data_IF_142857128868
#
_entry.id   IF_142857128868
#
_cell.length_a   1.000
_cell.length_b   1.000
_cell.length_c   1.000
_cell.angle_alpha   90.00
_cell.angle_beta   90.00
_cell.angle_gamma   90.00
#
_symmetry.space_group_name_H-M   'P 1'
#
loop_
_entity.id
_entity.type
_entity.pdbx_description
1 polymer ?
#
# COMPACT_ATOMS: atom_id res chain seq x y z
N UNK A 1 -4.27 -1.81 22.23
CA UNK A 1 -4.26 -2.02 20.74
C UNK A 1 -2.71 -2.58 20.41
N UNK A 2 -2.33 -2.75 19.28
CA UNK A 2 -1.12 -3.28 18.79
C UNK A 2 -0.38 -1.74 19.16
N UNK A 3 -0.72 -0.74 18.52
CA UNK A 3 0.20 0.16 18.29
C UNK A 3 0.37 1.01 19.53
N UNK A 4 -0.80 1.10 20.18
CA UNK A 4 -0.18 1.50 22.20
C UNK A 4 0.86 0.62 22.75
N UNK A 5 0.80 -0.62 22.55
CA UNK A 5 1.71 -1.54 22.96
C UNK A 5 3.20 -0.80 22.47
N UNK A 6 3.48 -0.78 21.07
CA UNK A 6 4.51 -0.21 20.40
C UNK A 6 5.15 1.36 20.87
N UNK A 7 4.21 2.25 21.15
CA UNK A 7 4.57 3.25 21.49
C UNK A 7 4.59 3.57 23.36
N UNK A 8 4.03 2.31 24.21
CA UNK A 8 4.47 2.35 25.07
C UNK A 8 6.09 2.00 25.32
N UNK A 9 6.43 0.81 24.45
CA UNK A 9 7.94 -0.10 24.78
C UNK A 9 8.82 1.28 24.05
N UNK A 10 8.32 1.84 22.97
CA UNK A 10 9.29 2.96 22.85
C UNK A 10 9.35 3.83 23.75
N UNK A 11 8.64 4.23 24.55
CA UNK A 11 9.16 5.24 25.44
C UNK A 11 9.33 4.73 26.87
N UNK A 12 9.93 3.39 26.92
CA UNK A 12 10.18 2.73 28.01
C UNK A 12 11.10 2.37 28.06
N UNK A 13 12.46 2.81 27.50
CA UNK A 13 13.57 2.44 27.34
C UNK A 13 14.81 2.41 28.58
N UNK A 14 14.56 1.36 28.97
CA UNK A 14 15.64 0.57 30.10
C UNK A 14 14.72 0.66 31.36
N UNK A 15 13.56 1.18 30.84
CA UNK A 15 12.51 0.89 32.22
C UNK A 15 12.00 -0.28 32.25
N UNK A 16 11.28 -1.07 33.31
CA UNK A 16 10.72 -2.46 33.48
C UNK A 16 9.31 -2.22 33.03
N UNK A 17 9.11 -2.68 31.76
CA UNK A 17 7.38 -2.43 30.92
C UNK A 17 6.40 -4.29 31.51
N UNK A 18 5.59 -3.91 32.85
CA UNK A 18 4.86 -5.08 32.17
C UNK A 18 3.71 -5.47 31.14
N UNK A 19 3.40 -6.64 30.90
CA UNK A 19 2.78 -7.00 29.78
C UNK A 19 2.18 -7.99 30.00
N UNK A 20 0.61 -7.73 30.23
CA UNK A 20 -0.40 -8.97 30.29
C UNK A 20 -1.07 -9.37 28.72
N UNK A 21 -0.92 -11.07 28.53
CA UNK A 21 -1.26 -11.02 27.13
C UNK A 21 -2.20 -12.55 28.11
N UNK A 22 -3.05 -12.83 26.44
CA UNK A 22 -3.72 -13.87 26.39
C UNK A 22 -2.79 -15.00 25.57
N UNK A 23 -2.38 -16.18 26.24
CA UNK A 23 -2.11 -17.12 25.28
C UNK A 23 -2.92 -18.36 25.19
N UNK A 24 -3.55 -18.73 23.96
CA UNK A 24 -5.14 -19.37 23.92
C UNK A 24 -6.18 -18.39 25.10
N UNK A 25 -5.92 -19.22 26.04
CA UNK A 25 -6.94 -18.84 27.16
C UNK A 25 -6.41 -18.72 28.24
N UNK A 26 -4.97 -19.01 28.53
CA UNK A 26 -4.35 -18.81 29.75
C UNK A 26 -3.64 -16.88 29.68
N UNK A 27 -4.06 -16.85 30.95
CA UNK A 27 -3.63 -15.04 31.12
C UNK A 27 -2.07 -15.82 31.66
N UNK A 28 -1.02 -14.57 30.79
CA UNK A 28 0.48 -14.35 30.88
C UNK A 28 0.59 -12.92 31.73
N UNK A 29 1.76 -12.84 32.27
CA UNK A 29 2.61 -11.68 32.38
C UNK A 29 3.80 -11.75 31.96
N UNK A 30 4.53 -10.97 31.47
CA UNK A 30 5.97 -11.26 31.84
C UNK A 30 6.44 -9.52 31.83
N UNK A 31 7.41 -9.22 32.52
CA UNK A 31 8.51 -8.15 32.48
C UNK A 31 9.13 -8.17 31.55
N UNK A 32 9.61 -7.08 30.84
CA UNK A 32 10.35 -6.76 29.85
C UNK A 32 10.79 -5.32 29.92
N UNK A 33 12.18 -5.58 29.69
CA UNK A 33 13.01 -4.29 29.75
C UNK A 33 13.49 -3.80 28.07
N UNK A 34 12.82 -3.10 27.54
CA UNK A 34 13.16 -2.68 26.61
C UNK A 34 14.57 -2.18 26.42
N UNK A 35 15.54 -2.84 25.66
CA UNK A 35 16.93 -1.66 25.30
C UNK A 35 16.91 -0.53 24.91
N UNK A 36 17.78 0.40 25.19
CA UNK A 36 17.65 1.57 24.58
C UNK A 36 18.29 1.45 23.51
N UNK A 37 18.15 2.18 22.45
CA UNK A 37 18.41 2.27 20.84
C UNK A 37 18.70 3.44 20.84
N UNK A 38 19.64 4.50 20.37
CA UNK A 38 19.69 5.85 19.45
C UNK A 38 19.09 5.60 18.10
N UNK A 39 18.02 6.27 18.14
CA UNK A 39 17.58 6.37 16.59
C UNK A 39 17.27 8.50 16.48
N UNK A 40 17.55 8.79 15.76
CA UNK A 40 17.42 9.51 15.09
C UNK A 40 17.83 10.92 16.52
N UNK A 41 18.58 10.79 16.98
CA UNK A 41 18.80 11.20 18.29
C UNK A 41 18.55 11.00 19.26
N UNK A 42 17.20 10.19 19.45
CA UNK A 42 16.20 10.04 20.59
C UNK A 42 16.43 8.37 21.22
N UNK A 43 16.96 8.72 22.46
CA UNK A 43 16.73 7.45 22.81
C UNK A 43 15.00 6.82 23.18
N UNK A 44 15.15 5.26 21.95
CA UNK A 44 13.67 4.70 21.30
C UNK A 44 14.03 2.97 22.18
N UNK A 45 13.28 2.15 23.04
CA UNK A 45 13.05 1.46 23.80
C UNK A 45 12.87 0.95 22.55
N UNK A 46 13.50 -0.71 23.23
CA UNK A 46 13.68 -1.51 21.58
C UNK A 46 13.56 -3.16 22.41
N UNK A 47 12.34 -3.88 21.99
CA UNK A 47 12.49 -5.07 22.65
C UNK A 47 12.88 -6.24 21.74
N UNK A 48 13.95 -7.30 21.75
CA UNK A 48 14.03 -7.95 20.28
C UNK A 48 13.01 -9.19 20.26
N UNK A 49 11.70 -8.96 19.84
CA UNK A 49 10.76 -10.20 19.59
C UNK A 49 10.80 -10.13 18.42
N UNK A 50 11.40 -11.05 17.85
CA UNK A 50 11.02 -11.81 16.17
C UNK A 50 9.47 -12.37 16.19
N UNK A 51 8.86 -11.27 15.76
CA UNK A 51 7.19 -11.74 15.30
C UNK A 51 7.40 -12.32 14.11
N UNK A 52 7.21 -13.36 14.23
CA UNK A 52 6.88 -14.00 12.93
C UNK A 52 5.81 -13.54 11.82
N UNK A 53 6.60 -12.83 10.68
CA UNK A 53 5.72 -12.26 9.82
C UNK A 53 5.03 -12.66 8.96
N UNK A 54 4.79 -14.15 9.49
CA UNK A 54 3.49 -15.03 8.56
C UNK A 54 2.66 -15.25 9.86
N UNK A 55 1.23 -14.17 9.46
CA UNK A 55 0.32 -14.25 10.10
C UNK A 55 0.05 -16.06 9.54
N UNK A 56 -0.42 -17.41 10.79
CA UNK A 56 -0.87 -18.80 10.69
C UNK A 56 -1.81 -18.53 9.24
N UNK A 57 -1.73 -18.66 8.51
CA UNK A 57 -2.75 -18.82 6.85
C UNK A 57 -3.33 -20.06 7.53
N UNK A 58 -4.84 -19.64 8.31
CA UNK A 58 -5.46 -20.53 8.17
C UNK A 58 -6.33 -20.79 6.63
N UNK A 59 -6.14 -21.75 6.01
CA UNK A 59 -6.78 -22.29 5.08
C UNK A 59 -8.48 -22.51 5.47
N UNK A 60 -9.00 -21.36 4.82
CA UNK A 60 -10.52 -21.37 4.92
C UNK A 60 -11.23 -21.93 3.44
N UNK A 61 -11.60 -23.18 3.70
CA UNK A 61 -12.41 -23.37 2.42
C UNK A 61 -13.99 -22.92 2.49
N UNK A 62 -14.17 -22.25 1.46
CA UNK A 62 -15.31 -21.59 1.22
C UNK A 62 -16.01 -21.83 0.66
N UNK A 63 -16.88 -21.52 0.26
CA UNK A 63 -17.85 -21.93 -1.16
C UNK A 63 -16.98 -21.18 -2.18
N UNK A 64 -17.34 -21.40 -3.74
CA UNK A 64 -17.03 -20.55 -5.04
C UNK A 64 -17.85 -18.99 -4.81
N UNK A 65 -18.48 -19.62 -4.44
CA UNK A 65 -19.90 -18.25 -4.49
C UNK A 65 -19.05 -17.13 -3.64
N UNK A 66 -18.95 -17.59 -2.58
CA UNK A 66 -18.75 -16.68 -1.32
C UNK A 66 -17.24 -15.83 -1.71
N UNK A 67 -16.68 -16.96 -2.14
CA UNK A 67 -15.45 -16.20 -2.65
C UNK A 67 -14.94 -15.45 -3.87
N UNK A 68 -16.15 -15.65 -4.72
CA UNK A 68 -16.25 -14.53 -6.10
C UNK A 68 -16.65 -13.29 -5.14
N UNK A 69 -17.40 -13.22 -4.06
CA UNK A 69 -18.23 -12.32 -3.20
C UNK A 69 -17.22 -11.37 -2.87
N UNK A 70 -15.98 -12.12 -1.95
CA UNK A 70 -14.76 -11.49 -1.33
C UNK A 70 -14.15 -10.97 -2.22
N UNK A 71 -13.72 -11.54 -3.11
CA UNK A 71 -12.96 -11.16 -4.23
C UNK A 71 -13.18 -9.75 -4.72
N UNK A 72 -14.51 -9.68 -4.80
CA UNK A 72 -15.00 -7.95 -4.85
C UNK A 72 -15.09 -7.43 -4.65
N UNK A 73 -14.86 -7.62 -3.00
CA UNK A 73 -15.11 -6.70 -1.85
C UNK A 73 -13.63 -6.42 -1.79
N UNK A 74 -12.35 -7.71 -1.74
CA UNK A 74 -11.31 -7.30 -1.29
C UNK A 74 -10.76 -6.17 -2.91
N UNK A 75 -11.28 -6.59 -3.80
CA UNK A 75 -10.94 -5.53 -5.34
C UNK A 75 -11.51 -3.75 -4.86
N UNK A 76 -13.01 -3.45 -4.82
CA UNK A 76 -13.51 -2.63 -3.68
C UNK A 76 -12.54 -2.21 -3.50
N UNK A 77 -12.28 -2.95 -1.56
CA UNK A 77 -11.49 -1.98 -0.47
C UNK A 77 -9.79 -1.39 -1.14
N UNK A 78 -9.29 -2.37 -2.37
CA UNK A 78 -7.62 -2.15 -2.27
C UNK A 78 -8.08 -0.68 -3.02
N UNK A 79 -8.72 -0.87 -4.18
CA UNK A 79 -9.32 0.36 -5.54
C UNK A 79 -10.05 1.28 -4.24
N UNK A 80 -10.75 1.61 -3.03
CA UNK A 80 -10.50 2.58 -2.37
C UNK A 80 -9.37 2.84 -1.92
N UNK A 81 -8.72 2.23 -0.97
CA UNK A 81 -7.47 2.45 -0.56
C UNK A 81 -6.41 3.19 -1.07
N UNK A 82 -6.37 2.57 -2.33
CA UNK A 82 -5.30 3.27 -3.48
C UNK A 82 -5.62 4.49 -3.46
N UNK A 83 -6.87 5.15 -4.20
CA UNK A 83 -7.27 6.36 -4.19
C UNK A 83 -6.88 6.77 -2.95
N UNK A 84 -7.39 6.89 -2.02
CA UNK A 84 -7.40 7.18 -0.46
C UNK A 84 -5.79 7.97 -0.22
N UNK A 85 -4.76 6.94 -0.64
CA UNK A 85 -3.44 6.83 -0.75
C UNK A 85 -2.71 8.10 -1.58
N UNK A 86 -3.07 7.97 -3.03
CA UNK A 86 -3.08 8.90 -3.88
C UNK A 86 -3.48 10.10 -3.39
N UNK A 87 -4.76 10.47 -2.60
CA UNK A 87 -5.30 11.85 -2.16
C UNK A 87 -4.52 12.56 -1.05
N UNK A 88 -4.19 11.50 0.00
CA UNK A 88 -2.67 11.78 0.83
C UNK A 88 -1.96 12.37 0.03
N UNK A 89 -0.87 11.64 -0.59
CA UNK A 89 0.50 12.15 -1.41
C UNK A 89 0.21 13.90 -2.20
N UNK A 90 -0.98 13.78 -2.47
CA UNK A 90 -1.05 15.21 -3.24
C UNK A 90 -1.66 16.22 -2.30
N UNK A 91 -2.34 15.81 -0.85
CA UNK A 91 -2.21 16.79 0.16
C UNK A 91 -0.77 17.44 0.77
N UNK A 92 -0.23 16.22 0.26
CA UNK A 92 1.12 16.10 1.38
C UNK A 92 0.93 15.49 2.83
N UNK A 93 0.39 14.68 2.64
CA UNK A 93 0.24 14.28 3.97
C UNK A 93 1.19 12.76 4.12
N UNK A 94 1.37 12.32 2.99
CA UNK A 94 2.41 10.91 2.74
C UNK A 94 3.69 11.41 1.92
N UNK A 95 4.53 10.82 2.45
CA UNK A 95 5.74 11.15 1.37
C UNK A 95 5.75 10.35 0.27
N UNK A 96 6.15 11.27 -1.13
CA UNK A 96 6.43 10.36 -2.52
C UNK A 96 7.80 9.67 -2.10
N UNK A 97 8.39 9.47 -1.05
CA UNK A 97 9.39 7.92 -1.21
C UNK A 97 9.03 6.78 -0.89
N UNK A 98 7.35 7.07 -0.40
CA UNK A 98 6.56 5.67 -0.36
C UNK A 98 6.41 4.90 -1.38
N UNK A 99 6.50 5.47 -2.99
CA UNK A 99 6.39 5.35 -4.09
C UNK A 99 6.99 4.07 -4.20
N UNK A 100 7.09 3.09 -4.63
CA UNK A 100 7.30 1.63 -4.94
C UNK A 100 7.80 1.46 -6.40
N UNK A 101 9.44 1.68 -6.53
CA UNK A 101 9.66 1.50 -7.98
C UNK A 101 9.76 0.42 -8.38
N UNK A 102 9.94 -0.17 -9.80
CA UNK A 102 10.17 -1.70 -10.77
C UNK A 102 10.79 -2.32 -9.78
N UNK A 103 11.87 -2.12 -9.34
CA UNK A 103 12.99 -3.00 -8.87
C UNK A 103 12.54 -3.55 -7.75
N UNK A 104 11.70 -2.61 -6.73
CA UNK A 104 11.13 -3.24 -5.09
C UNK A 104 9.67 -4.13 -5.92
N UNK A 105 8.91 -3.72 -6.89
CA UNK A 105 7.96 -4.89 -7.15
C UNK A 105 8.71 -5.87 -7.40
N UNK A 106 9.75 -6.09 -8.33
CA UNK A 106 10.24 -7.57 -8.97
C UNK A 106 10.74 -7.90 -7.66
N UNK A 107 11.34 -7.71 -6.75
CA UNK A 107 11.57 -8.16 -5.68
C UNK A 107 10.54 -8.68 -4.37
N UNK A 108 9.42 -8.06 -4.01
CA UNK A 108 8.28 -8.45 -3.65
C UNK A 108 7.47 -9.55 -4.50
N UNK A 109 7.34 -9.79 -5.57
CA UNK A 109 7.15 -10.91 -6.82
C UNK A 109 8.39 -11.86 -6.47
N UNK A 110 9.18 -11.64 -6.02
CA UNK A 110 10.53 -12.47 -6.22
C UNK A 110 10.10 -13.77 -4.49
N UNK A 111 9.91 -12.56 -3.52
CA UNK A 111 9.75 -12.71 -1.99
C UNK A 111 8.62 -13.80 -2.23
N UNK A 112 7.33 -13.25 -2.51
CA UNK A 112 6.15 -14.03 -2.17
C UNK A 112 5.95 -15.51 -3.30
N UNK A 113 6.64 -15.28 -4.67
CA UNK A 113 6.77 -16.42 -5.24
C UNK A 113 7.82 -17.63 -4.32
N UNK A 114 8.33 -17.32 -2.95
CA UNK A 114 9.20 -18.15 -2.46
C UNK A 114 8.11 -18.76 -1.19
N UNK A 115 7.30 -17.39 -0.60
CA UNK A 115 6.15 -17.87 0.02
C UNK A 115 5.24 -18.90 -0.47
N UNK A 116 5.27 -18.88 -1.62
CA UNK A 116 3.77 -19.92 -2.03
C UNK A 116 3.00 -19.41 -3.27
N UNK A 117 2.47 -20.12 -3.99
CA UNK A 117 1.55 -19.70 -5.00
C UNK A 117 0.47 -18.99 -4.75
N UNK A 118 0.18 -19.44 -3.75
CA UNK A 118 -1.47 -17.96 -3.14
C UNK A 118 -0.63 -16.88 -2.53
N UNK A 119 0.34 -17.02 -2.53
CA UNK A 119 0.96 -15.14 -1.93
C UNK A 119 1.27 -14.49 -3.36
N UNK A 120 1.87 -15.49 -4.23
CA UNK A 120 2.13 -14.31 -5.28
C UNK A 120 1.17 -14.69 -6.63
N UNK A 121 0.02 -15.28 -6.68
CA UNK A 121 -0.90 -14.69 -7.16
C UNK A 121 -1.93 -13.66 -6.55
N UNK A 122 -1.78 -13.52 -5.25
CA UNK A 122 -2.23 -12.33 -4.37
C UNK A 122 -1.52 -11.07 -4.59
N UNK A 123 -0.30 -11.10 -4.69
CA UNK A 123 0.57 -10.08 -5.00
C UNK A 123 0.44 -9.72 -6.17
N UNK A 124 0.14 -10.30 -7.20
CA UNK A 124 -0.09 -10.24 -8.64
C UNK A 124 -1.61 -9.89 -8.86
N UNK A 125 -2.56 -10.17 -8.63
CA UNK A 125 -4.13 -9.40 -8.09
C UNK A 125 -3.74 -8.29 -7.39
N UNK A 126 -3.18 -7.71 -6.78
CA UNK A 126 -3.32 -6.11 -6.19
C UNK A 126 -2.18 -5.18 -6.97
N UNK A 127 -1.18 -5.97 -7.49
CA UNK A 127 -0.57 -5.27 -8.47
C UNK A 127 -1.60 -4.44 -9.63
N UNK A 128 -2.29 -5.77 -10.34
CA UNK A 128 -3.16 -5.46 -11.33
C UNK A 128 -4.20 -4.62 -10.78
N UNK A 129 -5.03 -4.89 -9.40
CA UNK A 129 -6.18 -3.68 -9.25
C UNK A 129 -5.42 -2.45 -9.12
N UNK A 130 -4.17 -2.17 -8.44
CA UNK A 130 -3.33 -1.11 -8.25
C UNK A 130 -3.27 -0.05 -9.60
N UNK A 131 -2.55 -0.83 -10.31
CA UNK A 131 -2.81 -0.45 -12.04
C UNK A 131 -3.88 -0.02 -12.28
N UNK A 132 -4.77 -0.95 -12.44
CA UNK A 132 -5.87 -0.78 -12.87
C UNK A 132 -6.34 0.92 -12.56
N UNK A 133 -6.49 0.89 -10.88
CA UNK A 133 -7.05 2.20 -10.65
C UNK A 133 -6.25 3.08 -10.72
N UNK A 134 -5.02 3.15 -10.91
CA UNK A 134 -3.56 4.27 -11.61
C UNK A 134 -4.24 4.61 -13.33
N UNK A 135 -4.54 3.54 -13.73
CA UNK A 135 -4.92 3.81 -15.01
C UNK A 135 -6.18 4.79 -14.88
N UNK A 136 -6.89 4.72 -14.67
CA UNK A 136 -8.34 5.22 -14.55
C UNK A 136 -8.71 6.35 -14.26
N UNK A 137 -6.82 7.14 -13.55
CA UNK A 137 -6.93 8.19 -13.01
C UNK A 137 -7.03 9.25 -14.75
N UNK A 138 -7.81 10.38 -14.34
CA UNK A 138 -7.75 11.74 -15.32
C UNK A 138 -6.37 12.11 -15.78
N UNK A 139 -5.43 11.61 -16.38
CA UNK A 139 -4.20 12.23 -16.46
C UNK A 139 -4.54 11.99 -17.96
N UNK A 140 -3.85 12.80 -18.58
CA UNK A 140 -3.93 12.61 -19.97
C UNK A 140 -3.15 11.75 -20.83
N UNK A 141 -2.09 10.71 -20.35
CA UNK A 141 -1.46 9.88 -20.99
C UNK A 141 -2.12 8.61 -20.88
N UNK A 142 -3.32 8.68 -19.39
CA UNK A 142 -3.48 7.31 -19.25
C UNK A 142 -5.04 7.39 -19.89
N UNK A 143 -5.47 5.96 -19.31
CA UNK A 143 -6.97 5.42 -19.91
C UNK A 143 -7.82 6.20 -19.43
N UNK A 144 -7.82 6.70 -18.11
CA UNK A 144 -8.85 7.56 -17.25
C UNK A 144 -8.61 9.44 -18.03
N UNK A 145 -7.67 9.31 -18.74
CA UNK A 145 -7.94 10.87 -19.49
C UNK A 145 -8.29 10.76 -20.62
N UNK A 146 -8.16 10.02 -21.60
CA UNK A 146 -9.13 9.55 -22.57
C UNK A 146 -10.28 9.60 -22.39
N UNK A 147 -11.01 8.63 -21.28
CA UNK A 147 -12.35 8.67 -20.81
C UNK A 147 -12.98 9.74 -20.46
N UNK A 148 -12.28 10.76 -19.83
CA UNK A 148 -12.03 11.97 -19.60
C UNK A 148 -12.47 12.64 -21.01
N UNK A 149 -11.45 13.02 -21.87
CA UNK A 149 -11.80 13.18 -22.97
C UNK A 149 -12.84 13.22 -23.86
N UNK A 150 -13.24 11.79 -24.17
CA UNK A 150 -14.23 11.59 -25.02
C UNK A 150 -16.00 11.72 -24.15
N UNK A 151 -15.89 11.67 -22.59
CA UNK A 151 -16.85 12.14 -21.71
C UNK A 151 -17.22 13.59 -22.12
N UNK A 152 -16.24 14.37 -22.57
CA UNK A 152 -16.29 15.97 -22.50
C UNK A 152 -17.17 16.28 -23.64
N UNK A 153 -16.53 15.40 -24.58
CA UNK A 153 -16.85 15.49 -26.45
C UNK A 153 -18.23 15.27 -25.80
N UNK A 154 -18.74 14.06 -25.76
CA UNK A 154 -20.31 13.62 -25.59
C UNK A 154 -21.18 14.72 -25.03
N UNK A 155 -20.80 14.99 -23.70
CA UNK A 155 -21.48 16.17 -22.64
C UNK A 155 -21.75 17.41 -23.59
N UNK A 156 -20.01 18.22 -24.48
CA UNK A 156 -20.43 19.46 -24.88
C UNK A 156 -20.63 19.69 -26.26
N UNK A 157 -21.42 18.25 -27.01
CA UNK A 157 -21.58 18.15 -28.30
C UNK A 157 -20.55 18.57 -29.72
N UNK A 158 -19.30 19.28 -28.86
CA UNK A 158 -17.87 19.69 -29.45
C UNK A 158 -16.83 18.97 -29.53
N UNK A 159 -16.06 17.97 -30.67
CA UNK A 159 -14.78 17.58 -30.15
C UNK A 159 -13.62 18.90 -29.72
N UNK A 160 -13.14 18.13 -28.72
CA UNK A 160 -12.10 19.12 -28.40
C UNK A 160 -11.28 19.59 -29.29
N UNK A 161 -10.55 20.70 -28.58
CA UNK A 161 -9.35 20.77 -30.08
C UNK A 161 -8.06 20.31 -29.87
N UNK A 162 -7.59 19.95 -31.20
CA UNK A 162 -6.39 19.05 -31.55
C UNK A 162 -5.51 19.09 -30.34
N UNK A 163 -5.08 20.74 -30.61
CA UNK A 163 -4.17 20.83 -30.11
C UNK A 163 -4.18 21.14 -28.59
N UNK A 164 -5.12 21.34 -27.76
CA UNK A 164 -5.35 21.01 -26.30
C UNK A 164 -5.14 19.62 -26.40
N UNK A 165 -5.00 18.53 -26.60
CA UNK A 165 -5.14 16.94 -26.23
C UNK A 165 -3.42 16.58 -26.85
N UNK A 166 -3.07 17.96 -28.06
CA UNK A 166 -1.25 17.10 -28.01
C UNK A 166 -0.79 17.86 -26.92
N UNK A 167 -0.48 19.00 -26.22
CA UNK A 167 0.09 19.51 -24.98
C UNK A 167 -0.65 19.15 -24.02
N UNK A 168 -1.65 18.57 -23.83
CA UNK A 168 -1.84 17.76 -22.32
C UNK A 168 -1.23 16.32 -22.99
N UNK A 169 -1.21 16.09 -23.90
CA UNK A 169 -0.55 14.16 -23.98
C UNK A 169 1.53 15.18 -23.67
N UNK A 170 1.79 15.89 -23.91
CA UNK A 170 3.04 16.08 -24.25
C UNK A 170 3.40 16.19 -21.99
N UNK A 171 3.06 16.99 -21.56
CA UNK A 171 2.50 17.48 -20.41
C UNK A 171 2.32 16.09 -19.36
N UNK A 172 1.35 15.38 -20.06
CA UNK A 172 1.15 14.29 -19.02
C UNK A 172 2.61 13.43 -19.38
N UNK A 173 3.01 12.97 -20.37
CA UNK A 173 4.40 12.49 -20.45
C UNK A 173 5.61 12.94 -19.89
N UNK A 174 5.60 13.89 -19.59
CA UNK A 174 6.80 14.98 -18.81
C UNK A 174 6.56 14.40 -16.94
N UNK A 175 5.30 14.55 -17.05
CA UNK A 175 5.03 14.17 -15.62
C UNK A 175 5.25 12.65 -15.45
N UNK A 176 4.77 11.94 -16.12
CA UNK A 176 4.87 10.14 -15.73
C UNK A 176 6.60 10.13 -16.29
N UNK A 177 7.59 10.63 -16.58
CA UNK A 177 8.50 10.58 -17.35
C UNK A 177 9.61 11.03 -16.02
N UNK A 178 9.32 12.06 -15.21
CA UNK A 178 9.91 13.16 -14.03
C UNK A 178 9.38 11.56 -13.19
N UNK A 179 8.31 11.19 -12.69
CA UNK A 179 7.56 10.15 -11.63
C UNK A 179 8.79 8.83 -11.77
N UNK A 180 9.13 8.34 -13.18
CA UNK A 180 9.46 7.49 -13.42
C UNK A 180 11.34 7.29 -12.62
N UNK A 181 11.63 8.67 -13.12
CA UNK A 181 13.25 9.00 -12.96
C UNK A 181 12.78 9.27 -10.93
N UNK A 182 11.98 9.64 -10.88
CA UNK A 182 12.14 9.61 -9.11
C UNK A 182 11.71 8.14 -8.10
N UNK A 183 11.13 7.24 -9.21
CA UNK A 183 11.63 6.14 -8.79
C UNK A 183 12.00 5.22 -8.90
N UNK A 184 13.12 5.60 -9.69
CA UNK A 184 14.26 4.21 -10.04
C UNK A 184 15.26 5.16 -8.96
N UNK A 185 15.48 6.43 -8.85
CA UNK A 185 16.38 7.13 -8.17
C UNK A 185 15.84 7.61 -6.05
#
# INVERSE_FOLDING_TARGET
DGLSLVELIRASAGKPLQIRGLRGQQEFELIVIPQGQEQDGKLVGRINVQVPLAPEMTISSESPFSAVIKGVQKTWDTSTLTLKMLGKMLVGELSWKNITGPITIADYAGQTARIGTVSFLSFIAFISISLGVMNLLPIPVLDGGLLLYYALEVLTGRPVSKRFGEIAQRAGLAILMSLMVVAVF
#
